data_IF_314573053568
#
_entry.id   IF_314573053568
#
_cell.length_a   1.000
_cell.length_b   1.000
_cell.length_c   1.000
_cell.angle_alpha   90.00
_cell.angle_beta   90.00
_cell.angle_gamma   90.00
#
_symmetry.space_group_name_H-M   'P 1'
#
loop_
_entity.id
_entity.type
_entity.pdbx_description
1 polymer ?
2 polymer ?
3 non-polymer ?
4 water ?
#
# COMPACT_ATOMS: atom_id res chain seq x y z
N UNK A 9 -1.67 8.74 19.89
CA UNK A 9 -1.89 8.55 21.37
C UNK A 9 -2.61 7.23 21.71
N UNK A 10 -3.07 6.52 20.66
CA UNK A 10 -3.73 5.23 20.75
C UNK A 10 -2.76 4.03 20.57
N UNK A 11 -1.50 4.31 20.27
CA UNK A 11 -0.51 3.24 20.08
C UNK A 11 -0.47 2.26 21.27
N UNK A 12 -0.40 0.96 21.01
CA UNK A 12 -0.22 0.01 22.09
C UNK A 12 -1.49 -0.64 22.64
N UNK A 13 -2.63 -0.43 21.95
CA UNK A 13 -3.91 -1.07 22.34
C UNK A 13 -3.91 -2.61 22.24
N UNK A 14 -4.66 -3.29 23.12
CA UNK A 14 -4.69 -4.75 23.05
C UNK A 14 -5.41 -5.19 21.79
N UNK A 15 -5.23 -6.46 21.43
CA UNK A 15 -5.90 -7.06 20.28
C UNK A 15 -7.40 -6.99 20.47
N UNK A 16 -7.85 -7.22 21.71
CA UNK A 16 -9.29 -7.26 21.94
C UNK A 16 -9.96 -5.91 21.71
N UNK A 17 -9.25 -4.83 22.08
CA UNK A 17 -9.73 -3.45 21.75
C UNK A 17 -9.65 -3.16 20.25
N UNK A 18 -8.53 -3.50 19.60
CA UNK A 18 -8.50 -3.47 18.11
C UNK A 18 -9.65 -4.19 17.42
N UNK A 19 -9.99 -5.38 17.92
CA UNK A 19 -11.11 -6.13 17.39
C UNK A 19 -12.42 -5.38 17.52
N UNK A 20 -12.65 -4.74 18.66
CA UNK A 20 -13.85 -3.94 18.81
C UNK A 20 -13.84 -2.68 17.95
N UNK A 21 -12.67 -2.14 17.74
CA UNK A 21 -12.55 -0.98 16.86
C UNK A 21 -12.76 -1.36 15.39
N UNK A 22 -12.26 -2.54 14.99
CA UNK A 22 -12.59 -3.06 13.67
C UNK A 22 -14.07 -3.26 13.50
N UNK A 23 -14.74 -3.88 14.51
CA UNK A 23 -16.19 -3.98 14.52
C UNK A 23 -16.91 -2.66 14.34
N UNK A 24 -16.38 -1.63 14.99
CA UNK A 24 -17.01 -0.31 14.97
C UNK A 24 -16.94 0.21 13.55
N UNK A 25 -15.75 0.08 12.96
CA UNK A 25 -15.50 0.53 11.58
C UNK A 25 -16.31 -0.23 10.58
N UNK A 26 -16.37 -1.56 10.71
CA UNK A 26 -17.19 -2.39 9.86
C UNK A 26 -18.67 -1.94 9.92
N UNK A 27 -19.14 -1.62 11.13
CA UNK A 27 -20.55 -1.29 11.29
C UNK A 27 -20.91 0.03 10.64
N UNK A 28 -20.03 1.01 10.79
CA UNK A 28 -20.19 2.28 10.10
C UNK A 28 -20.20 2.10 8.56
N UNK A 29 -19.31 1.22 8.08
CA UNK A 29 -19.31 0.82 6.67
C UNK A 29 -20.65 0.22 6.23
N UNK A 30 -21.18 -0.77 6.97
CA UNK A 30 -22.47 -1.37 6.65
C UNK A 30 -23.62 -0.31 6.61
N UNK A 31 -23.52 0.77 7.37
CA UNK A 31 -24.54 1.80 7.42
C UNK A 31 -24.25 2.93 6.39
N UNK A 32 -23.24 2.76 5.55
CA UNK A 32 -22.99 3.76 4.50
C UNK A 32 -22.39 5.02 5.04
N UNK A 33 -21.92 4.95 6.28
CA UNK A 33 -21.24 6.06 6.90
C UNK A 33 -19.73 6.00 6.46
N UNK A 34 -19.47 6.31 5.20
CA UNK A 34 -18.15 6.04 4.65
C UNK A 34 -17.01 6.92 5.16
N UNK A 35 -17.31 8.19 5.47
CA UNK A 35 -16.27 9.09 5.98
C UNK A 35 -15.77 8.69 7.35
N UNK A 36 -16.71 8.27 8.18
CA UNK A 36 -16.40 7.86 9.52
C UNK A 36 -15.69 6.51 9.49
N UNK A 37 -16.19 5.61 8.66
CA UNK A 37 -15.58 4.29 8.53
C UNK A 37 -14.13 4.46 8.00
N UNK A 38 -13.97 5.34 7.02
CA UNK A 38 -12.60 5.56 6.52
C UNK A 38 -11.61 5.96 7.62
N UNK A 39 -12.05 6.86 8.49
CA UNK A 39 -11.21 7.33 9.57
C UNK A 39 -10.90 6.22 10.55
N UNK A 40 -11.88 5.42 10.91
CA UNK A 40 -11.58 4.29 11.78
C UNK A 40 -10.56 3.30 11.13
N UNK A 41 -10.74 3.01 9.82
CA UNK A 41 -9.82 2.08 9.18
C UNK A 41 -8.42 2.67 9.01
N UNK A 42 -8.36 3.97 8.69
CA UNK A 42 -7.12 4.65 8.59
C UNK A 42 -6.42 4.54 9.95
N UNK A 43 -7.19 4.65 11.05
CA UNK A 43 -6.54 4.56 12.38
C UNK A 43 -5.95 3.17 12.53
N UNK A 44 -6.78 2.13 12.28
CA UNK A 44 -6.34 0.77 12.42
C UNK A 44 -5.12 0.37 11.55
N UNK A 45 -5.10 0.76 10.26
CA UNK A 45 -3.91 0.65 9.38
C UNK A 45 -2.63 1.33 9.98
N UNK A 46 -2.81 2.39 10.76
CA UNK A 46 -1.65 2.96 11.52
C UNK A 46 -1.24 2.10 12.72
N UNK A 47 -2.20 1.58 13.44
CA UNK A 47 -2.00 0.76 14.61
C UNK A 47 -1.50 -0.62 14.31
N UNK A 48 -1.88 -1.19 13.15
CA UNK A 48 -1.46 -2.51 12.79
C UNK A 48 -1.16 -2.57 11.33
N UNK A 49 0.12 -2.51 10.99
CA UNK A 49 0.54 -2.38 9.59
C UNK A 49 0.36 -3.66 8.74
N UNK A 50 -0.15 -4.77 9.29
CA UNK A 50 -0.10 -6.08 8.59
C UNK A 50 -1.43 -6.77 8.47
N UNK A 51 -2.46 -6.24 9.11
CA UNK A 51 -3.75 -6.93 9.12
C UNK A 51 -4.49 -6.55 7.83
N UNK A 52 -4.49 -7.42 6.83
CA UNK A 52 -5.14 -7.13 5.52
C UNK A 52 -6.61 -6.65 5.66
N UNK A 53 -7.37 -7.15 6.63
CA UNK A 53 -8.74 -6.66 6.79
C UNK A 53 -8.84 -5.13 6.87
N UNK A 54 -7.88 -4.54 7.55
CA UNK A 54 -7.94 -3.06 7.75
C UNK A 54 -7.74 -2.33 6.42
N UNK A 55 -6.94 -2.92 5.53
CA UNK A 55 -6.61 -2.23 4.24
C UNK A 55 -7.72 -2.40 3.22
N UNK A 56 -8.37 -3.55 3.30
CA UNK A 56 -9.64 -3.89 2.59
C UNK A 56 -10.66 -2.90 3.02
N UNK A 57 -10.83 -2.74 4.34
CA UNK A 57 -11.79 -1.74 4.88
C UNK A 57 -11.53 -0.28 4.40
N UNK A 58 -10.27 0.13 4.53
CA UNK A 58 -9.89 1.50 4.12
C UNK A 58 -10.19 1.62 2.63
N UNK A 59 -9.66 0.67 1.84
CA UNK A 59 -9.97 0.67 0.33
C UNK A 59 -11.42 0.77 -0.01
N UNK A 60 -12.28 -0.04 0.62
CA UNK A 60 -13.67 -0.09 0.32
C UNK A 60 -14.33 1.28 0.61
N UNK A 61 -13.90 1.93 1.72
CA UNK A 61 -14.44 3.24 2.06
C UNK A 61 -14.13 4.29 1.05
N UNK A 62 -12.88 4.32 0.62
CA UNK A 62 -12.43 5.28 -0.37
C UNK A 62 -13.11 5.04 -1.75
N UNK A 63 -13.22 3.77 -2.12
CA UNK A 63 -13.97 3.40 -3.32
C UNK A 63 -15.39 3.98 -3.30
N UNK A 64 -16.11 3.80 -2.19
CA UNK A 64 -17.50 4.24 -2.07
C UNK A 64 -17.65 5.75 -2.11
N UNK A 65 -16.58 6.46 -1.74
CA UNK A 65 -16.50 7.91 -1.80
C UNK A 65 -15.91 8.44 -3.11
N UNK A 66 -15.59 7.55 -4.02
CA UNK A 66 -15.05 8.03 -5.32
C UNK A 66 -13.63 8.40 -5.28
N UNK A 67 -12.92 8.00 -4.23
CA UNK A 67 -11.50 8.31 -4.18
C UNK A 67 -10.71 7.13 -4.77
N UNK A 68 -10.79 6.89 -6.09
CA UNK A 68 -10.25 5.66 -6.64
C UNK A 68 -8.74 5.49 -6.54
N UNK A 69 -7.98 6.55 -6.76
CA UNK A 69 -6.52 6.46 -6.68
C UNK A 69 -6.09 6.11 -5.22
N UNK A 70 -6.71 6.72 -4.23
CA UNK A 70 -6.37 6.37 -2.82
C UNK A 70 -6.85 4.97 -2.47
N UNK A 71 -7.98 4.55 -3.05
CA UNK A 71 -8.48 3.17 -2.88
C UNK A 71 -7.47 2.21 -3.47
N UNK A 72 -6.90 2.56 -4.64
CA UNK A 72 -5.94 1.64 -5.22
C UNK A 72 -4.70 1.47 -4.27
N UNK A 73 -4.17 2.56 -3.70
CA UNK A 73 -3.01 2.47 -2.77
C UNK A 73 -3.28 1.48 -1.61
N UNK A 74 -4.49 1.54 -1.08
CA UNK A 74 -4.82 0.64 0.06
C UNK A 74 -4.98 -0.84 -0.33
N UNK A 75 -5.68 -1.04 -1.45
CA UNK A 75 -5.82 -2.33 -2.05
C UNK A 75 -4.47 -2.88 -2.46
N UNK A 76 -3.58 -2.03 -3.01
CA UNK A 76 -2.29 -2.54 -3.42
C UNK A 76 -1.48 -3.07 -2.23
N UNK A 77 -1.50 -2.31 -1.14
CA UNK A 77 -0.79 -2.78 0.08
C UNK A 77 -1.47 -4.03 0.68
N UNK A 78 -2.78 -3.99 0.78
CA UNK A 78 -3.47 -5.13 1.29
C UNK A 78 -3.10 -6.44 0.58
N UNK A 79 -3.13 -6.40 -0.76
CA UNK A 79 -2.77 -7.54 -1.59
C UNK A 79 -1.38 -8.06 -1.25
N UNK A 80 -0.43 -7.17 -0.88
CA UNK A 80 0.89 -7.61 -0.36
C UNK A 80 0.79 -8.41 0.99
N UNK A 81 -0.21 -8.06 1.81
CA UNK A 81 -0.42 -8.68 3.09
C UNK A 81 -1.18 -10.00 3.00
N UNK A 82 -2.02 -10.19 1.97
CA UNK A 82 -2.64 -11.51 1.82
C UNK A 82 -2.67 -11.83 0.31
N UNK A 83 -1.64 -12.51 -0.17
CA UNK A 83 -1.48 -12.76 -1.60
C UNK A 83 -2.55 -13.68 -2.20
N UNK A 84 -3.33 -14.36 -1.37
CA UNK A 84 -4.44 -15.25 -1.80
C UNK A 84 -5.84 -14.59 -1.92
N UNK A 85 -5.97 -13.38 -1.37
CA UNK A 85 -7.29 -12.73 -1.28
C UNK A 85 -7.70 -12.10 -2.62
N UNK A 86 -8.76 -12.64 -3.23
CA UNK A 86 -9.27 -12.17 -4.54
C UNK A 86 -9.93 -10.80 -4.46
N UNK A 87 -10.40 -10.35 -3.28
CA UNK A 87 -11.06 -9.05 -3.19
C UNK A 87 -10.17 -7.88 -3.56
N UNK A 88 -8.89 -7.94 -3.22
CA UNK A 88 -7.99 -6.86 -3.54
C UNK A 88 -7.94 -6.62 -5.04
N UNK A 89 -7.53 -7.62 -5.86
CA UNK A 89 -7.39 -7.22 -7.31
C UNK A 89 -8.75 -7.00 -7.95
N UNK A 90 -9.76 -7.67 -7.44
CA UNK A 90 -11.10 -7.46 -7.97
C UNK A 90 -11.56 -6.00 -7.75
N UNK A 91 -11.56 -5.50 -6.49
CA UNK A 91 -12.03 -4.16 -6.29
C UNK A 91 -11.07 -3.13 -6.86
N UNK A 92 -9.79 -3.47 -6.90
CA UNK A 92 -8.81 -2.60 -7.58
C UNK A 92 -9.19 -2.46 -9.08
N UNK A 93 -9.58 -3.58 -9.67
CA UNK A 93 -9.95 -3.58 -11.09
C UNK A 93 -11.17 -2.65 -11.30
N UNK A 94 -12.16 -2.70 -10.38
CA UNK A 94 -13.26 -1.72 -10.47
C UNK A 94 -12.83 -0.25 -10.46
N UNK A 95 -11.85 0.06 -9.59
CA UNK A 95 -11.33 1.41 -9.48
C UNK A 95 -10.60 1.71 -10.80
N UNK A 96 -9.81 0.79 -11.34
CA UNK A 96 -9.11 1.10 -12.58
C UNK A 96 -10.10 1.44 -13.69
N UNK A 97 -11.20 0.70 -13.71
CA UNK A 97 -12.25 0.87 -14.72
C UNK A 97 -12.86 2.25 -14.60
N UNK A 98 -13.20 2.65 -13.38
CA UNK A 98 -13.76 4.01 -13.18
C UNK A 98 -12.74 5.09 -13.52
N UNK A 99 -11.45 4.75 -13.49
CA UNK A 99 -10.43 5.73 -13.92
C UNK A 99 -10.17 5.66 -15.41
N UNK A 100 -10.82 4.78 -16.13
CA UNK A 100 -10.61 4.74 -17.58
C UNK A 100 -9.36 3.96 -17.95
N UNK A 101 -8.90 3.11 -17.04
CA UNK A 101 -7.64 2.40 -17.29
C UNK A 101 -8.00 0.97 -17.56
N UNK A 102 -8.14 0.62 -18.82
CA UNK A 102 -8.60 -0.72 -19.17
C UNK A 102 -7.64 -1.86 -18.94
N UNK A 103 -6.37 -1.58 -19.18
CA UNK A 103 -5.31 -2.55 -18.93
C UNK A 103 -5.18 -2.89 -17.43
N UNK A 104 -5.22 -1.86 -16.56
CA UNK A 104 -5.24 -2.16 -15.12
C UNK A 104 -6.47 -2.99 -14.76
N UNK A 105 -7.63 -2.70 -15.32
CA UNK A 105 -8.82 -3.43 -14.87
C UNK A 105 -8.73 -4.87 -15.34
N UNK A 106 -8.31 -5.03 -16.59
CA UNK A 106 -8.15 -6.41 -17.14
C UNK A 106 -7.19 -7.25 -16.26
N UNK A 107 -6.02 -6.69 -15.91
CA UNK A 107 -5.04 -7.38 -15.03
C UNK A 107 -5.72 -7.77 -13.71
N UNK A 108 -6.45 -6.82 -13.09
CA UNK A 108 -7.05 -7.07 -11.75
C UNK A 108 -8.08 -8.18 -11.78
N UNK A 109 -8.96 -8.10 -12.78
CA UNK A 109 -10.10 -9.09 -12.88
C UNK A 109 -9.50 -10.47 -13.23
N UNK A 110 -8.48 -10.51 -14.08
CA UNK A 110 -7.70 -11.74 -14.36
C UNK A 110 -7.10 -12.40 -13.08
N UNK A 111 -6.34 -11.60 -12.30
CA UNK A 111 -5.79 -12.07 -11.01
C UNK A 111 -6.90 -12.49 -10.06
N UNK A 112 -7.96 -11.68 -9.97
CA UNK A 112 -9.08 -12.01 -9.06
C UNK A 112 -9.71 -13.32 -9.44
N UNK A 113 -9.83 -13.55 -10.77
CA UNK A 113 -10.45 -14.82 -11.14
C UNK A 113 -9.54 -15.97 -10.72
N UNK A 114 -8.25 -15.83 -10.94
CA UNK A 114 -7.31 -16.90 -10.56
C UNK A 114 -7.35 -17.15 -9.05
N UNK A 115 -7.33 -16.08 -8.24
CA UNK A 115 -7.32 -16.28 -6.77
C UNK A 115 -8.65 -16.85 -6.33
N UNK A 116 -9.75 -16.33 -6.88
CA UNK A 116 -11.07 -16.82 -6.43
C UNK A 116 -11.28 -18.26 -6.91
N UNK A 117 -10.79 -18.61 -8.12
CA UNK A 117 -10.95 -20.02 -8.59
C UNK A 117 -10.29 -21.07 -7.65
N UNK A 118 -9.23 -20.69 -6.95
CA UNK A 118 -8.55 -21.64 -6.12
C UNK A 118 -9.23 -21.90 -4.74
N UNK A 119 -10.34 -21.21 -4.44
CA UNK A 119 -10.92 -21.28 -3.08
C UNK A 119 -12.44 -21.43 -3.13
N UNK A 120 -12.99 -22.55 -2.60
CA UNK A 120 -14.47 -22.76 -2.68
C UNK A 120 -15.35 -21.66 -2.04
N UNK A 121 -14.87 -21.05 -0.95
CA UNK A 121 -15.54 -19.88 -0.34
C UNK A 121 -15.81 -18.71 -1.34
N UNK A 122 -15.00 -18.65 -2.39
CA UNK A 122 -15.06 -17.55 -3.33
C UNK A 122 -15.61 -17.91 -4.73
N UNK A 123 -16.47 -18.93 -4.81
CA UNK A 123 -17.08 -19.33 -6.08
C UNK A 123 -17.94 -18.26 -6.80
N UNK A 124 -18.74 -17.46 -6.08
CA UNK A 124 -19.51 -16.38 -6.72
C UNK A 124 -18.59 -15.28 -7.28
N UNK A 125 -17.55 -14.92 -6.54
CA UNK A 125 -16.61 -13.89 -6.94
C UNK A 125 -15.83 -14.31 -8.19
N UNK A 126 -15.41 -15.57 -8.26
CA UNK A 126 -14.71 -16.12 -9.41
C UNK A 126 -15.55 -15.90 -10.68
N UNK A 127 -16.83 -16.21 -10.63
CA UNK A 127 -17.74 -15.99 -11.77
C UNK A 127 -17.90 -14.52 -12.10
N UNK A 128 -17.96 -13.66 -11.08
CA UNK A 128 -18.03 -12.21 -11.34
C UNK A 128 -16.76 -11.69 -11.96
N UNK A 129 -15.61 -12.16 -11.47
CA UNK A 129 -14.34 -11.73 -11.98
C UNK A 129 -14.24 -12.16 -13.46
N UNK A 130 -14.72 -13.35 -13.78
CA UNK A 130 -14.69 -13.88 -15.17
C UNK A 130 -15.63 -13.05 -16.01
N UNK A 131 -16.83 -12.74 -15.49
CA UNK A 131 -17.78 -11.87 -16.25
C UNK A 131 -17.22 -10.48 -16.53
N UNK A 132 -16.67 -9.84 -15.48
CA UNK A 132 -16.03 -8.54 -15.65
C UNK A 132 -14.84 -8.57 -16.59
N UNK A 133 -14.01 -9.60 -16.46
CA UNK A 133 -12.88 -9.71 -17.38
C UNK A 133 -13.36 -9.75 -18.85
N UNK A 134 -14.36 -10.56 -19.11
CA UNK A 134 -14.92 -10.72 -20.46
C UNK A 134 -15.45 -9.34 -20.97
N UNK A 135 -16.12 -8.60 -20.06
CA UNK A 135 -16.66 -7.28 -20.39
C UNK A 135 -15.56 -6.36 -20.77
N UNK A 136 -14.48 -6.35 -19.99
CA UNK A 136 -13.37 -5.45 -20.27
C UNK A 136 -12.62 -5.78 -21.56
N UNK A 137 -12.39 -7.07 -21.78
CA UNK A 137 -11.72 -7.52 -23.01
C UNK A 137 -12.56 -7.11 -24.23
N UNK A 138 -13.88 -7.30 -24.12
CA UNK A 138 -14.83 -6.84 -25.18
C UNK A 138 -14.67 -5.34 -25.52
N UNK A 139 -14.47 -4.49 -24.50
CA UNK A 139 -14.29 -3.05 -24.71
C UNK A 139 -12.93 -2.74 -25.33
N UNK A 140 -11.89 -3.51 -24.95
CA UNK A 140 -10.55 -3.23 -25.55
C UNK A 140 -10.56 -3.68 -27.03
N UNK A 141 -11.33 -4.72 -27.33
CA UNK A 141 -11.39 -5.24 -28.70
C UNK A 141 -12.44 -4.47 -29.48
N UNK B 7 10.84 -3.38 21.43
CA UNK B 7 9.41 -3.23 21.02
C UNK B 7 8.49 -2.85 22.21
N UNK B 8 8.05 -3.87 22.95
CA UNK B 8 7.32 -3.67 24.21
C UNK B 8 8.06 -2.73 25.17
N UNK B 9 9.33 -3.04 25.44
CA UNK B 9 10.05 -2.24 26.42
C UNK B 9 10.46 -0.85 25.87
N UNK B 10 10.93 -0.81 24.61
CA UNK B 10 11.48 0.38 23.96
C UNK B 10 10.42 1.43 23.64
N UNK B 11 9.20 1.12 24.07
CA UNK B 11 8.05 2.00 23.96
C UNK B 11 8.19 3.34 24.69
N UNK B 12 7.77 4.42 24.04
CA UNK B 12 7.62 5.73 24.68
C UNK B 12 8.84 6.63 24.76
N UNK B 13 9.78 6.46 23.86
CA UNK B 13 10.95 7.31 23.89
C UNK B 13 10.59 8.76 23.53
N UNK B 14 11.39 9.72 24.02
CA UNK B 14 11.17 11.11 23.71
C UNK B 14 11.46 11.34 22.24
N UNK B 15 11.04 12.54 21.76
CA UNK B 15 11.30 13.01 20.39
C UNK B 15 12.77 13.00 20.05
N UNK B 16 13.56 13.55 20.97
CA UNK B 16 14.98 13.74 20.76
C UNK B 16 15.71 12.39 20.65
N UNK B 17 15.30 11.43 21.48
CA UNK B 17 15.93 10.09 21.52
C UNK B 17 15.61 9.35 20.20
N UNK B 18 14.32 9.32 19.84
CA UNK B 18 13.86 8.77 18.52
C UNK B 18 14.65 9.36 17.39
N UNK B 19 14.85 10.66 17.39
CA UNK B 19 15.61 11.27 16.29
C UNK B 19 17.06 10.79 16.25
N UNK B 20 17.69 10.71 17.44
CA UNK B 20 19.08 10.22 17.54
C UNK B 20 19.12 8.76 17.11
N UNK B 21 18.07 8.02 17.41
CA UNK B 21 18.06 6.61 17.02
C UNK B 21 17.96 6.54 15.48
N UNK B 22 17.03 7.32 14.92
CA UNK B 22 16.91 7.46 13.47
C UNK B 22 18.28 7.83 12.89
N UNK B 23 18.96 8.83 13.46
CA UNK B 23 20.28 9.21 12.87
C UNK B 23 21.34 8.12 12.97
N UNK B 24 21.28 7.30 14.01
CA UNK B 24 22.15 6.11 14.06
C UNK B 24 21.84 5.08 12.94
N UNK B 25 20.55 4.78 12.73
CA UNK B 25 20.15 3.95 11.59
C UNK B 25 20.70 4.45 10.25
N UNK B 26 20.51 5.73 10.01
CA UNK B 26 20.96 6.33 8.79
C UNK B 26 22.46 6.17 8.70
N UNK B 27 23.13 6.52 9.79
CA UNK B 27 24.58 6.49 9.83
C UNK B 27 25.12 5.12 9.50
N UNK B 28 24.49 4.06 10.03
CA UNK B 28 24.89 2.68 9.75
C UNK B 28 24.52 2.27 8.33
N UNK B 29 23.42 2.83 7.83
CA UNK B 29 23.08 2.59 6.45
C UNK B 29 24.18 3.24 5.54
N UNK B 30 24.45 4.54 5.70
CA UNK B 30 25.58 5.18 4.98
C UNK B 30 26.92 4.47 5.11
N UNK B 31 27.12 3.70 6.18
CA UNK B 31 28.32 2.90 6.40
C UNK B 31 28.32 1.49 5.80
N UNK B 32 27.21 1.07 5.19
CA UNK B 32 27.21 -0.27 4.56
C UNK B 32 26.77 -1.40 5.49
N UNK B 33 26.51 -1.04 6.74
CA UNK B 33 25.97 -2.01 7.65
C UNK B 33 24.43 -2.06 7.52
N UNK B 34 23.98 -2.72 6.46
CA UNK B 34 22.59 -2.67 6.07
C UNK B 34 21.67 -3.53 6.91
N UNK B 35 22.11 -4.69 7.37
CA UNK B 35 21.18 -5.43 8.18
C UNK B 35 21.01 -4.81 9.54
N UNK B 36 22.07 -4.22 10.12
CA UNK B 36 21.90 -3.42 11.36
C UNK B 36 20.94 -2.25 11.10
N UNK B 37 21.19 -1.45 10.05
CA UNK B 37 20.26 -0.36 9.72
C UNK B 37 18.78 -0.83 9.55
N UNK B 38 18.57 -1.94 8.84
CA UNK B 38 17.25 -2.51 8.63
C UNK B 38 16.51 -2.71 9.97
N UNK B 39 17.19 -3.30 10.94
CA UNK B 39 16.60 -3.62 12.25
C UNK B 39 16.30 -2.33 12.96
N UNK B 40 17.19 -1.35 12.85
CA UNK B 40 16.91 -0.09 13.48
C UNK B 40 15.65 0.58 12.85
N UNK B 41 15.62 0.62 11.51
CA UNK B 41 14.48 1.25 10.81
C UNK B 41 13.18 0.53 11.09
N UNK B 42 13.19 -0.80 11.11
CA UNK B 42 11.96 -1.51 11.41
C UNK B 42 11.46 -1.15 12.80
N UNK B 43 12.37 -1.10 13.80
CA UNK B 43 11.98 -0.65 15.14
C UNK B 43 11.34 0.72 15.09
N UNK B 44 12.02 1.70 14.46
CA UNK B 44 11.44 3.02 14.31
C UNK B 44 10.03 3.02 13.66
N UNK B 45 9.85 2.20 12.62
CA UNK B 45 8.54 2.11 11.96
C UNK B 45 7.44 1.63 12.90
N UNK B 46 7.81 0.78 13.84
CA UNK B 46 6.90 0.14 14.78
C UNK B 46 6.66 1.05 16.03
N UNK B 47 7.72 1.71 16.53
CA UNK B 47 7.67 2.42 17.82
C UNK B 47 7.15 3.84 17.68
N UNK B 48 7.53 4.51 16.61
CA UNK B 48 7.19 5.91 16.45
C UNK B 48 5.93 6.08 15.59
N UNK B 49 5.40 7.30 15.57
CA UNK B 49 4.30 7.58 14.67
C UNK B 49 4.88 7.70 13.29
N UNK B 50 4.03 7.54 12.29
CA UNK B 50 4.46 7.53 10.91
C UNK B 50 5.48 8.63 10.61
N UNK B 51 6.57 8.26 9.93
CA UNK B 51 7.56 9.24 9.48
C UNK B 51 8.20 8.81 8.16
N UNK B 52 8.19 9.74 7.19
CA UNK B 52 8.62 9.44 5.83
C UNK B 52 9.94 8.70 5.83
N UNK B 53 10.90 9.26 6.57
CA UNK B 53 12.29 8.78 6.49
C UNK B 53 12.53 7.36 6.99
N UNK B 54 11.66 6.87 7.86
CA UNK B 54 11.79 5.53 8.38
C UNK B 54 11.52 4.47 7.29
N UNK B 55 10.41 4.64 6.58
CA UNK B 55 9.97 3.69 5.59
C UNK B 55 10.89 3.77 4.39
N UNK B 56 11.28 4.98 4.01
CA UNK B 56 12.32 5.16 2.97
C UNK B 56 13.64 4.54 3.36
N UNK B 57 14.09 4.79 4.59
CA UNK B 57 15.33 4.15 5.14
C UNK B 57 15.27 2.64 5.09
N UNK B 58 14.18 2.05 5.64
CA UNK B 58 13.97 0.60 5.63
C UNK B 58 13.87 0.00 4.22
N UNK B 59 13.10 0.67 3.36
CA UNK B 59 12.99 0.23 1.97
C UNK B 59 14.38 0.33 1.32
N UNK B 60 15.09 1.43 1.55
CA UNK B 60 16.50 1.52 1.06
C UNK B 60 17.45 0.39 1.51
N UNK B 61 17.40 -0.01 2.80
CA UNK B 61 18.18 -1.17 3.28
C UNK B 61 17.82 -2.44 2.57
N UNK B 62 16.51 -2.66 2.39
CA UNK B 62 16.04 -3.91 1.88
C UNK B 62 16.47 -4.09 0.41
N UNK B 63 16.45 -3.01 -0.35
CA UNK B 63 16.96 -2.96 -1.74
C UNK B 63 18.45 -3.31 -1.77
N UNK B 64 19.26 -2.64 -0.96
CA UNK B 64 20.68 -3.03 -0.84
C UNK B 64 20.89 -4.51 -0.47
N UNK B 65 19.91 -5.14 0.20
CA UNK B 65 19.99 -6.57 0.55
C UNK B 65 19.28 -7.53 -0.43
N UNK B 66 18.67 -6.97 -1.48
CA UNK B 66 18.05 -7.74 -2.53
C UNK B 66 16.77 -8.39 -2.06
N UNK B 67 16.17 -7.76 -1.06
CA UNK B 67 14.90 -8.14 -0.52
C UNK B 67 13.91 -7.17 -1.19
N UNK B 68 13.67 -7.40 -2.49
CA UNK B 68 12.98 -6.41 -3.33
C UNK B 68 11.48 -6.45 -3.02
N UNK B 69 11.00 -7.60 -2.60
CA UNK B 69 9.61 -7.75 -2.20
C UNK B 69 9.31 -7.04 -0.89
N UNK B 70 10.21 -7.21 0.10
CA UNK B 70 10.04 -6.55 1.40
C UNK B 70 10.22 -5.06 1.27
N UNK B 71 11.16 -4.60 0.42
CA UNK B 71 11.24 -3.16 0.21
C UNK B 71 9.98 -2.58 -0.38
N UNK B 72 9.48 -3.27 -1.38
CA UNK B 72 8.24 -2.87 -2.02
C UNK B 72 7.09 -2.72 -0.97
N UNK B 73 6.98 -3.66 -0.03
CA UNK B 73 6.04 -3.50 1.12
C UNK B 73 6.29 -2.19 1.84
N UNK B 74 7.54 -1.92 2.24
CA UNK B 74 7.85 -0.62 2.89
C UNK B 74 7.46 0.62 2.06
N UNK B 75 7.85 0.62 0.79
CA UNK B 75 7.48 1.73 -0.11
C UNK B 75 5.99 1.82 -0.32
N UNK B 76 5.29 0.67 -0.38
CA UNK B 76 3.84 0.74 -0.57
C UNK B 76 3.10 1.28 0.68
N UNK B 77 3.53 0.91 1.89
CA UNK B 77 2.99 1.50 3.12
C UNK B 77 3.25 2.98 3.17
N UNK B 78 4.48 3.36 2.86
CA UNK B 78 4.86 4.76 2.70
C UNK B 78 3.95 5.59 1.80
N UNK B 79 3.79 5.18 0.55
CA UNK B 79 2.90 5.83 -0.43
C UNK B 79 1.48 5.96 0.12
N UNK B 80 1.03 4.88 0.77
CA UNK B 80 -0.31 4.86 1.33
C UNK B 80 -0.53 5.98 2.37
N UNK B 81 0.48 6.23 3.20
CA UNK B 81 0.39 7.14 4.32
C UNK B 81 0.89 8.54 3.96
N UNK B 82 1.52 8.69 2.80
CA UNK B 82 2.10 9.98 2.42
C UNK B 82 1.90 10.17 0.91
N UNK B 83 0.69 10.49 0.47
CA UNK B 83 0.38 10.37 -0.96
C UNK B 83 1.08 11.39 -1.87
N UNK B 84 1.61 12.48 -1.32
CA UNK B 84 2.30 13.47 -2.13
C UNK B 84 3.83 13.30 -2.26
N UNK B 85 4.34 12.27 -1.57
CA UNK B 85 5.79 11.98 -1.58
C UNK B 85 6.23 11.18 -2.80
N UNK B 86 6.98 11.80 -3.74
CA UNK B 86 7.29 11.11 -5.01
C UNK B 86 8.29 9.99 -4.90
N UNK B 87 9.09 10.00 -3.82
CA UNK B 87 10.09 8.99 -3.66
C UNK B 87 9.52 7.60 -3.40
N UNK B 88 8.31 7.44 -2.83
CA UNK B 88 7.75 6.08 -2.69
C UNK B 88 7.45 5.33 -4.01
N UNK B 89 6.56 5.86 -4.85
CA UNK B 89 6.41 5.16 -6.16
C UNK B 89 7.70 5.07 -7.01
N UNK B 90 8.59 6.05 -6.93
CA UNK B 90 9.84 5.96 -7.68
C UNK B 90 10.65 4.73 -7.26
N UNK B 91 10.89 4.57 -5.95
CA UNK B 91 11.64 3.43 -5.47
C UNK B 91 10.85 2.18 -5.57
N UNK B 92 9.51 2.27 -5.46
CA UNK B 92 8.68 1.06 -5.63
C UNK B 92 8.81 0.57 -7.08
N UNK B 93 8.89 1.49 -8.03
CA UNK B 93 9.03 1.14 -9.45
C UNK B 93 10.35 0.41 -9.64
N UNK B 94 11.42 0.98 -9.08
CA UNK B 94 12.76 0.35 -9.04
C UNK B 94 12.69 -1.09 -8.59
N UNK B 95 11.96 -1.41 -7.49
CA UNK B 95 11.73 -2.81 -7.06
C UNK B 95 10.88 -3.65 -7.99
N UNK B 96 9.88 -3.00 -8.59
CA UNK B 96 9.04 -3.66 -9.55
C UNK B 96 9.94 -4.15 -10.71
N UNK B 97 10.93 -3.34 -11.10
CA UNK B 97 11.84 -3.65 -12.19
C UNK B 97 12.66 -4.89 -11.91
N UNK B 98 13.39 -4.86 -10.80
CA UNK B 98 14.11 -6.03 -10.29
C UNK B 98 13.19 -7.23 -10.13
N UNK B 99 11.91 -7.00 -9.86
CA UNK B 99 10.96 -8.12 -9.77
C UNK B 99 10.45 -8.52 -11.17
N UNK B 100 10.97 -7.89 -12.23
CA UNK B 100 10.39 -8.03 -13.58
C UNK B 100 8.90 -7.75 -13.73
N UNK B 101 8.38 -6.70 -13.09
CA UNK B 101 6.95 -6.38 -13.21
C UNK B 101 6.88 -5.03 -13.88
N UNK B 102 6.87 -5.03 -15.22
CA UNK B 102 6.99 -3.75 -15.90
C UNK B 102 5.67 -2.98 -15.86
N UNK B 103 4.51 -3.65 -15.77
CA UNK B 103 3.26 -2.91 -15.51
C UNK B 103 3.43 -2.11 -14.19
N UNK B 104 3.93 -2.79 -13.15
CA UNK B 104 4.18 -2.15 -11.86
C UNK B 104 5.19 -1.01 -11.95
N UNK B 105 6.29 -1.26 -12.67
CA UNK B 105 7.35 -0.28 -12.77
C UNK B 105 6.84 0.98 -13.49
N UNK B 106 6.03 0.76 -14.54
CA UNK B 106 5.62 1.82 -15.42
C UNK B 106 4.79 2.79 -14.63
N UNK B 107 3.84 2.22 -13.91
CA UNK B 107 2.97 2.94 -13.00
C UNK B 107 3.67 3.81 -11.92
N UNK B 108 4.65 3.22 -11.24
CA UNK B 108 5.32 3.89 -10.13
C UNK B 108 6.09 5.04 -10.74
N UNK B 109 6.80 4.82 -11.85
CA UNK B 109 7.61 5.94 -12.43
C UNK B 109 6.74 7.04 -12.93
N UNK B 110 5.63 6.65 -13.55
CA UNK B 110 4.65 7.56 -14.03
C UNK B 110 4.11 8.36 -12.86
N UNK B 111 3.70 7.68 -11.78
CA UNK B 111 3.20 8.40 -10.62
C UNK B 111 4.32 9.24 -9.97
N UNK B 112 5.54 8.71 -9.91
CA UNK B 112 6.66 9.43 -9.27
C UNK B 112 6.86 10.70 -10.00
N UNK B 113 6.85 10.57 -11.34
CA UNK B 113 7.04 11.75 -12.19
C UNK B 113 5.98 12.80 -11.95
N UNK B 114 4.71 12.40 -11.88
CA UNK B 114 3.60 13.34 -11.70
C UNK B 114 3.60 14.09 -10.35
N UNK B 115 3.97 13.38 -9.28
CA UNK B 115 4.06 13.99 -7.95
C UNK B 115 5.19 15.05 -7.87
N UNK B 116 6.37 14.70 -8.37
CA UNK B 116 7.58 15.57 -8.35
C UNK B 116 7.38 16.86 -9.16
N UNK B 117 6.73 16.74 -10.32
CA UNK B 117 6.40 17.89 -11.14
C UNK B 117 5.51 18.87 -10.42
N UNK B 118 4.70 18.41 -9.48
CA UNK B 118 3.91 19.36 -8.73
C UNK B 118 4.66 20.00 -7.53
N UNK B 119 5.93 19.64 -7.33
CA UNK B 119 6.69 20.09 -6.14
C UNK B 119 8.04 20.76 -6.48
N UNK B 120 8.21 22.05 -6.15
CA UNK B 120 9.41 22.77 -6.60
C UNK B 120 10.72 22.16 -6.09
N UNK B 121 10.72 21.73 -4.83
CA UNK B 121 11.89 21.06 -4.23
C UNK B 121 12.34 19.78 -4.98
N UNK B 122 11.36 19.07 -5.57
CA UNK B 122 11.63 17.81 -6.27
C UNK B 122 11.74 17.99 -7.78
N UNK B 123 12.15 19.18 -8.24
CA UNK B 123 12.08 19.46 -9.69
C UNK B 123 13.01 18.57 -10.53
N UNK B 124 14.22 18.39 -10.02
CA UNK B 124 15.19 17.46 -10.58
C UNK B 124 14.62 16.04 -10.68
N UNK B 125 14.06 15.51 -9.57
CA UNK B 125 13.54 14.11 -9.50
C UNK B 125 12.57 13.74 -10.64
N UNK B 126 11.70 14.69 -10.98
CA UNK B 126 10.72 14.49 -12.03
C UNK B 126 11.31 13.90 -13.32
N UNK B 127 12.56 14.24 -13.68
CA UNK B 127 13.15 13.66 -14.91
C UNK B 127 14.00 12.40 -14.74
N UNK B 128 14.44 12.08 -13.53
CA UNK B 128 14.90 10.72 -13.33
C UNK B 128 13.73 9.76 -13.57
N UNK B 129 12.54 10.15 -13.07
CA UNK B 129 11.30 9.39 -13.24
C UNK B 129 10.91 9.35 -14.72
N UNK B 130 10.84 10.54 -15.34
CA UNK B 130 10.59 10.72 -16.78
C UNK B 130 11.46 9.83 -17.65
N UNK B 131 12.77 9.83 -17.42
CA UNK B 131 13.72 9.03 -18.25
C UNK B 131 13.51 7.56 -18.01
N UNK B 132 13.32 7.20 -16.74
CA UNK B 132 13.03 5.82 -16.37
C UNK B 132 11.68 5.35 -16.95
N UNK B 133 10.68 6.24 -16.98
CA UNK B 133 9.38 5.93 -17.58
C UNK B 133 9.50 5.47 -19.07
N UNK B 134 10.17 6.29 -19.90
CA UNK B 134 10.46 5.95 -21.33
C UNK B 134 11.19 4.60 -21.51
N UNK B 135 12.14 4.32 -20.62
CA UNK B 135 12.77 3.01 -20.54
C UNK B 135 11.74 1.89 -20.45
N UNK B 136 10.82 1.97 -19.48
CA UNK B 136 9.83 0.91 -19.25
C UNK B 136 8.85 0.69 -20.43
N UNK B 137 8.23 1.76 -20.94
CA UNK B 137 7.26 1.64 -22.06
C UNK B 137 7.81 0.92 -23.30
N UNK B 138 9.13 0.74 -23.36
CA UNK B 138 9.77 -0.15 -24.34
C UNK B 138 10.16 -1.47 -23.68
N UNK C 2 -21.46 -2.99 -1.20
CA UNK C 2 -20.48 -2.91 -2.33
C UNK C 2 -19.34 -3.92 -2.09
N UNK C 3 -18.30 -3.56 -1.34
CA UNK C 3 -17.28 -4.55 -0.97
C UNK C 3 -17.75 -5.36 0.21
N UNK C 4 -17.41 -6.63 0.19
CA UNK C 4 -17.80 -7.52 1.26
C UNK C 4 -16.60 -7.61 2.23
N UNK C 5 -16.72 -6.96 3.39
CA UNK C 5 -15.70 -7.07 4.45
C UNK C 5 -15.85 -8.33 5.34
N UNK C 6 -14.73 -8.86 5.87
CA UNK C 6 -14.78 -9.98 6.87
C UNK C 6 -15.63 -9.62 8.05
N UNK C 7 -16.52 -10.50 8.51
CA UNK C 7 -17.39 -10.18 9.67
C UNK C 7 -16.45 -10.07 10.89
N UNK C 8 -16.72 -9.14 11.85
CA UNK C 8 -15.86 -9.03 13.06
C UNK C 8 -16.03 -10.18 14.09
N UNK C 9 -16.52 -9.82 15.29
CA UNK C 9 -16.61 -10.72 16.50
C UNK C 9 -15.75 -11.97 16.43
#
# INVERSE_FOLDING_TARGET
>A
GSDGGTLAMLRGLSEDTLEQLYALGFNQYQAGKWDDAQKIFQALCMLDHYDARYFLGLGACRQSLGLYEQALQSYSYGALMDINEPRFPFHAAECHLQLGDLDGAESGFYSARALAAAQPAHEALAARAGAMLEAVTARKDR
>B
GSDGGTLAMLRGLSEDTLEQLYALGFNQYQAGKWDDAQKIFQALCMLDHYDARYFLGLGACRQSLGLYEQALQSYSYGALMDINEPRFPFHAAECHLQLGDLDGAESGFYSARALAAAQPAHEALAARAGAMLEAVTARKDR
>C
DRVELNAPRQ
#
